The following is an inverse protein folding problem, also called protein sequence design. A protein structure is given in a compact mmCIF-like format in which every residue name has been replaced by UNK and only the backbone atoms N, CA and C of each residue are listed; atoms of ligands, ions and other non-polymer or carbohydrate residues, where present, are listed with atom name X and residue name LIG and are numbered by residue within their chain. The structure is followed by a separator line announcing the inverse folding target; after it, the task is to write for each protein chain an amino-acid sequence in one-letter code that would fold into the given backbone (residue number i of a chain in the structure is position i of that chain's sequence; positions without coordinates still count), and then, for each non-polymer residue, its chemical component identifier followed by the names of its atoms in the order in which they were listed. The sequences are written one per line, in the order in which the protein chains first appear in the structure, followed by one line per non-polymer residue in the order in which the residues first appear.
data_IF_904414096159
#
_entry.id   IF_904414096159
#
_cell.length_a   1.000
_cell.length_b   1.000
_cell.length_c   1.000
_cell.angle_alpha   90.00
_cell.angle_beta   90.00
_cell.angle_gamma   90.00
#
_symmetry.space_group_name_H-M   'P 1'
#
loop_
_entity.id
_entity.type
_entity.pdbx_description
1 polymer ?
#
# COMPACT_ATOMS: atom_id res chain seq x y z
N UNK A 1 2.79 12.07 19.71
CA UNK A 1 2.86 12.82 18.01
C UNK A 1 3.41 14.54 17.87
N UNK A 2 4.68 14.72 17.06
CA UNK A 2 4.95 16.14 17.12
C UNK A 2 3.97 17.23 16.36
N UNK A 3 3.55 18.25 17.04
CA UNK A 3 3.45 19.36 16.22
C UNK A 3 4.02 20.41 15.94
N UNK A 4 4.32 20.62 14.49
CA UNK A 4 5.35 21.51 13.91
C UNK A 4 4.21 23.24 14.03
N UNK A 5 4.75 24.25 14.86
CA UNK A 5 4.14 25.19 15.28
C UNK A 5 5.07 26.37 13.78
N UNK A 6 4.32 27.67 13.70
CA UNK A 6 5.31 28.55 12.76
C UNK A 6 5.53 28.57 11.58
N UNK A 7 6.75 28.49 10.89
CA UNK A 7 7.14 27.89 9.66
C UNK A 7 7.28 26.70 9.19
N UNK A 8 7.47 25.79 10.35
CA UNK A 8 7.53 24.50 9.92
C UNK A 8 6.25 23.68 10.00
N UNK A 9 4.77 24.44 9.96
CA UNK A 9 3.67 23.60 9.72
C UNK A 9 3.75 22.85 8.31
N UNK A 10 2.60 21.98 8.49
CA UNK A 10 3.39 21.16 7.03
C UNK A 10 2.68 22.39 5.86
N UNK A 11 1.64 22.84 5.93
CA UNK A 11 1.08 24.14 4.96
C UNK A 11 2.16 25.03 4.25
N UNK A 12 2.74 25.46 5.67
CA UNK A 12 3.73 27.07 4.71
C UNK A 12 5.23 26.48 5.23
N UNK A 13 5.38 24.86 5.48
CA UNK A 13 6.70 24.46 5.27
C UNK A 13 7.31 24.46 3.61
N UNK A 14 6.51 24.35 2.98
CA UNK A 14 7.45 24.12 1.17
C UNK A 14 7.40 25.44 0.68
N UNK A 15 6.85 26.50 1.25
CA UNK A 15 7.64 27.94 0.76
C UNK A 15 8.21 28.49 1.19
N UNK A 16 8.09 28.45 2.85
CA UNK A 16 9.14 29.35 3.87
C UNK A 16 10.17 28.23 4.51
N UNK A 17 10.36 27.16 4.34
CA UNK A 17 11.80 26.46 4.48
C UNK A 17 13.03 26.73 3.56
N UNK A 18 12.57 26.64 2.18
CA UNK A 18 13.74 27.46 1.72
C UNK A 18 14.08 28.63 1.74
N UNK A 19 13.38 29.61 1.82
CA UNK A 19 14.03 31.12 2.33
C UNK A 19 15.11 31.30 3.21
N UNK A 20 14.24 30.42 4.35
CA UNK A 20 15.21 30.29 5.83
C UNK A 20 16.81 29.97 5.76
N UNK A 21 16.70 28.49 4.92
CA UNK A 21 17.98 28.05 4.36
C UNK A 21 18.95 28.80 3.79
N UNK A 22 17.69 29.75 2.81
CA UNK A 22 18.97 30.78 1.82
C UNK A 22 19.87 32.06 2.54
N UNK A 23 18.36 32.51 3.63
CA UNK A 23 19.05 33.25 5.01
C UNK A 23 20.25 32.76 5.73
N UNK A 24 20.09 31.11 6.01
CA UNK A 24 21.35 31.00 6.82
C UNK A 24 22.42 30.31 6.29
N UNK A 25 22.26 30.74 5.15
CA UNK A 25 23.25 29.79 3.99
C UNK A 25 23.68 28.61 3.95
N UNK A 26 22.43 28.00 4.34
CA UNK A 26 22.97 26.40 4.62
C UNK A 26 22.43 25.93 3.06
N UNK A 27 23.41 25.00 2.77
CA UNK A 27 23.10 23.90 1.60
C UNK A 27 21.72 23.70 1.83
N UNK A 28 20.66 23.28 0.83
CA UNK A 28 19.39 22.49 0.96
C UNK A 28 19.58 21.77 0.46
N UNK A 29 19.00 20.29 1.60
CA UNK A 29 19.32 19.22 1.55
C UNK A 29 18.72 18.55 -0.05
N UNK A 30 19.12 18.03 -1.08
CA UNK A 30 18.92 17.57 -2.01
C UNK A 30 17.26 16.57 -1.48
N UNK A 31 15.88 17.05 -2.45
CA UNK A 31 14.91 15.94 -1.91
C UNK A 31 15.08 14.53 -2.61
N UNK A 32 14.85 13.92 -1.65
CA UNK A 32 15.01 12.30 -2.33
C UNK A 32 14.20 11.97 -3.60
N UNK A 33 14.97 11.62 -4.58
CA UNK A 33 14.13 11.10 -4.96
C UNK A 33 13.55 10.28 -5.01
N UNK A 34 12.02 10.25 -5.33
CA UNK A 34 10.56 10.05 -5.27
C UNK A 34 10.45 8.80 -6.47
N UNK A 35 11.13 7.31 -5.73
CA UNK A 35 11.50 5.92 -6.43
C UNK A 35 9.68 5.94 -7.24
N UNK A 36 9.62 5.76 -8.69
CA UNK A 36 8.43 5.37 -8.90
C UNK A 36 8.27 4.52 -8.46
N UNK A 37 6.55 3.51 -8.61
CA UNK A 37 5.81 2.97 -8.13
C UNK A 37 6.92 1.52 -8.51
N UNK A 38 6.88 1.11 -9.45
CA UNK A 38 8.21 0.30 -10.42
C UNK A 38 9.66 0.10 -9.20
N UNK A 39 10.08 1.32 -9.19
CA UNK A 39 11.53 1.14 -8.29
C UNK A 39 11.05 0.57 -6.74
N UNK A 40 10.04 0.41 -6.36
CA UNK A 40 9.65 0.54 -5.04
C UNK A 40 8.82 -1.17 -4.87
N UNK A 41 8.24 -1.46 -5.76
CA UNK A 41 7.82 -2.91 -5.91
C UNK A 41 9.20 -3.56 -6.09
N UNK A 42 10.00 -2.91 -6.58
CA UNK A 42 11.75 -3.74 -7.00
C UNK A 42 12.20 -4.09 -5.76
N UNK A 43 12.48 -2.98 -5.04
CA UNK A 43 12.62 -3.02 -3.89
C UNK A 43 11.80 -3.69 -3.02
N UNK A 44 10.85 -3.65 -2.69
CA UNK A 44 9.92 -4.73 -2.18
C UNK A 44 10.32 -6.50 -2.39
N UNK A 45 9.99 -6.79 -3.33
CA UNK A 45 9.78 -7.86 -4.14
C UNK A 45 11.01 -8.57 -4.39
N UNK A 46 11.95 -7.88 -4.73
CA UNK A 46 13.24 -8.59 -5.24
C UNK A 46 13.21 -8.39 -6.72
N UNK A 47 11.81 -8.63 -7.24
CA UNK A 47 12.14 -9.06 -8.53
C UNK A 47 10.59 -7.42 -9.65
N UNK A 48 11.49 -7.86 -10.59
CA UNK A 48 10.70 -6.43 -11.49
C UNK A 48 9.50 -7.25 -12.22
N UNK A 49 8.76 -6.58 -11.75
CA UNK A 49 7.30 -6.81 -11.97
C UNK A 49 6.90 -6.69 -13.46
N UNK A 50 7.39 -5.90 -14.51
CA UNK A 50 7.74 -5.41 -15.56
C UNK A 50 8.46 -6.95 -16.71
N UNK A 51 9.49 -7.48 -16.06
CA UNK A 51 9.99 -8.63 -16.51
C UNK A 51 8.92 -10.11 -16.63
N UNK A 52 8.58 -10.36 -17.83
CA UNK A 52 8.46 -11.63 -18.47
C UNK A 52 9.09 -12.97 -17.12
N UNK A 53 8.54 -13.40 -16.32
CA UNK A 53 9.11 -14.85 -15.63
C UNK A 53 9.94 -15.67 -16.77
N UNK A 54 8.48 -15.86 -18.05
CA UNK A 54 9.02 -17.03 -18.95
C UNK A 54 9.84 -16.63 -19.99
N UNK A 55 9.53 -15.23 -20.62
CA UNK A 55 10.58 -15.13 -21.63
C UNK A 55 11.72 -13.67 -21.46
N UNK A 56 11.78 -13.41 -20.23
CA UNK A 56 12.28 -11.94 -19.63
C UNK A 56 11.98 -10.90 -20.92
N UNK A 57 11.34 -11.04 -21.80
CA UNK A 57 11.14 -9.57 -22.04
C UNK A 57 10.07 -8.41 -21.07
N UNK A 58 10.07 -7.65 -21.41
CA UNK A 58 9.89 -6.40 -20.82
C UNK A 58 8.42 -6.27 -20.96
N UNK A 59 7.13 -6.29 -20.23
CA UNK A 59 6.43 -6.32 -20.08
C UNK A 59 5.67 -4.76 -19.98
N UNK A 60 4.60 -4.44 -20.47
CA UNK A 60 4.26 -2.79 -20.87
C UNK A 60 3.00 -3.20 -19.92
N UNK A 61 2.52 -1.86 -19.20
CA UNK A 61 1.47 -2.06 -17.91
C UNK A 61 0.23 -1.81 -19.41
N UNK A 62 -0.86 -2.58 -18.69
CA UNK A 62 -1.93 -2.76 -20.02
C UNK A 62 -3.38 -2.15 -18.75
N UNK A 63 -3.33 -2.47 -17.51
CA UNK A 63 -4.27 -1.76 -16.76
C UNK A 63 -4.26 -2.13 -15.29
N UNK A 64 -4.57 -1.77 -14.10
CA UNK A 64 -4.85 -2.35 -13.71
C UNK A 64 -5.99 -2.27 -12.94
N UNK A 65 -6.25 -3.52 -12.22
CA UNK A 65 -8.37 -4.04 -11.48
C UNK A 65 -7.67 -3.67 -9.96
N UNK A 66 -8.83 -3.03 -9.13
CA UNK A 66 -8.77 -3.37 -7.97
C UNK A 66 -9.22 -4.71 -7.47
N UNK A 67 -8.34 -5.19 -6.24
CA UNK A 67 -8.98 -6.78 -5.67
C UNK A 67 -9.80 -6.21 -4.53
N UNK A 68 -10.83 -7.17 -4.66
CA UNK A 68 -11.66 -7.48 -3.26
C UNK A 68 -11.19 -6.69 -2.40
N UNK A 69 -11.70 -5.96 -0.93
CA UNK A 69 -11.24 -5.61 -0.14
C UNK A 69 -10.86 -6.81 0.70
N UNK A 70 -9.89 -6.94 1.61
CA UNK A 70 -9.39 -7.86 2.53
C UNK A 70 -10.64 -8.38 3.56
N UNK A 71 -11.31 -7.12 4.08
CA UNK A 71 -12.87 -7.32 5.09
C UNK A 71 -13.65 -8.20 3.85
N UNK A 72 -13.86 -7.60 2.50
CA UNK A 72 -15.24 -8.82 2.28
C UNK A 72 -14.46 -9.73 2.12
N UNK A 73 -13.65 -10.28 1.55
CA UNK A 73 -13.02 -11.83 1.63
C UNK A 73 -13.26 -12.25 2.87
N UNK A 74 -12.59 -11.70 3.85
CA UNK A 74 -12.75 -12.52 4.89
C UNK A 74 -14.26 -12.42 5.30
N UNK A 75 -15.37 -11.49 5.66
CA UNK A 75 -16.52 -11.95 5.26
C UNK A 75 -17.21 -13.25 4.76
N UNK A 76 -17.33 -13.49 3.25
CA UNK A 76 -17.25 -14.23 2.69
C UNK A 76 -17.02 -15.36 3.23
N UNK A 77 -16.11 -15.57 3.28
CA UNK A 77 -15.30 -17.15 4.34
C UNK A 77 -15.79 -17.30 5.59
N UNK A 78 -16.28 -16.43 6.23
CA UNK A 78 -17.21 -16.70 7.28
C UNK A 78 -18.25 -16.93 7.22
N UNK A 79 -19.17 -16.29 6.52
CA UNK A 79 -20.87 -17.05 5.94
C UNK A 79 -20.56 -18.40 5.40
N UNK A 80 -19.44 -18.56 4.74
CA UNK A 80 -18.96 -20.20 3.62
C UNK A 80 -19.15 -21.44 5.36
N UNK A 81 -18.28 -20.70 5.99
CA UNK A 81 -18.01 -21.72 7.62
C UNK A 81 -19.73 -22.19 7.94
N UNK A 82 -19.85 -20.65 8.41
CA UNK A 82 -21.56 -20.63 8.89
C UNK A 82 -22.20 -21.46 8.34
N UNK A 83 -22.42 -21.15 6.46
CA UNK A 83 -23.82 -22.45 6.37
C UNK A 83 -22.74 -23.58 6.17
N UNK A 84 -21.51 -24.17 6.23
CA UNK A 84 -21.30 -25.42 6.39
C UNK A 84 -21.60 -26.15 7.55
N UNK A 85 -21.26 -25.35 8.91
CA UNK A 85 -22.18 -25.58 10.00
C UNK A 85 -23.58 -25.69 10.48
N UNK A 86 -24.56 -24.97 10.06
CA UNK A 86 -25.79 -25.09 9.90
C UNK A 86 -26.38 -26.28 9.40
N UNK A 87 -25.61 -27.33 7.66
CA UNK A 87 -26.18 -27.66 7.16
C UNK A 87 -25.39 -29.35 7.65
N UNK A 88 -24.64 -29.16 8.52
CA UNK A 88 -24.11 -30.30 9.96
C UNK A 88 -24.96 -30.38 11.05
N UNK A 89 -26.07 -29.33 11.04
CA UNK A 89 -26.51 -29.31 12.18
C UNK A 89 -27.63 -30.61 12.16
N UNK A 90 -28.25 -31.08 11.52
CA UNK A 90 -29.56 -32.10 11.47
C UNK A 90 -29.22 -33.17 11.74
N UNK A 91 -28.09 -33.74 11.46
CA UNK A 91 -26.97 -34.90 11.75
C UNK A 91 -26.89 -35.28 13.32
N UNK A 92 -27.35 -34.50 14.13
CA UNK A 92 -26.77 -33.91 15.48
C UNK A 92 -28.22 -34.23 16.03
N UNK A 93 -29.26 -34.00 16.17
CA UNK A 93 -30.73 -34.06 16.30
C UNK A 93 -31.23 -35.14 16.08
N UNK A 94 -30.62 -35.87 15.66
CA UNK A 94 -31.22 -38.01 15.43
C UNK A 94 -31.11 -39.29 16.43
N UNK A 95 -30.19 -38.45 17.22
CA UNK A 95 -29.60 -39.28 18.67
C UNK A 95 -30.09 -38.52 19.91
N UNK A 96 -30.90 -37.81 19.85
CA UNK A 96 -31.65 -36.87 20.74
C UNK A 96 -33.12 -37.75 21.39
#
# INVERSE_FOLDING_TARGET
MVRYSGFLVNRKRGSLLPLVYKALQMQTRKKPEKPGFAVLMKGFLGTDLYKCILCGDRLRFAGAQAGTQAMELLSERLRGMEKKRWLRMPELDQYA
#
